data_IF_026892621100
#
_entry.id   IF_026892621100
#
_cell.length_a   1.000
_cell.length_b   1.000
_cell.length_c   1.000
_cell.angle_alpha   90.00
_cell.angle_beta   90.00
_cell.angle_gamma   90.00
#
_symmetry.space_group_name_H-M   'P 1'
#
loop_
_entity.id
_entity.type
_entity.pdbx_description
1 polymer ?
#
# COMPACT_ATOMS: atom_id res chain seq x y z
N UNK A 1 35.93 -0.98 -6.43
CA UNK A 1 34.29 -1.45 -6.41
C UNK A 1 33.26 -0.19 -5.98
N UNK A 2 32.62 0.27 -6.16
CA UNK A 2 31.72 1.09 -5.83
C UNK A 2 30.82 0.41 -5.15
N UNK A 3 30.22 0.71 -3.96
CA UNK A 3 29.19 1.04 -3.34
C UNK A 3 28.21 1.72 -3.20
N UNK A 4 26.32 0.94 -3.12
CA UNK A 4 25.57 1.81 -3.09
C UNK A 4 24.55 1.40 -1.81
N UNK A 5 24.12 2.43 -1.14
CA UNK A 5 23.18 2.21 -0.13
C UNK A 5 21.37 2.45 -1.13
N UNK A 6 20.16 1.34 -1.24
CA UNK A 6 19.52 1.40 -2.17
C UNK A 6 18.32 1.39 -0.47
N UNK A 7 17.18 2.33 -0.60
CA UNK A 7 15.91 2.64 0.02
C UNK A 7 14.70 2.58 -0.43
N UNK A 8 14.05 1.92 -0.25
CA UNK A 8 12.56 0.97 -0.60
C UNK A 8 11.46 1.39 0.59
N UNK A 9 10.66 2.27 -0.54
CA UNK A 9 9.32 2.67 0.29
C UNK A 9 8.40 1.48 -0.58
N UNK A 10 7.33 1.20 0.58
CA UNK A 10 6.24 0.29 -0.27
C UNK A 10 4.88 0.80 0.50
N UNK A 11 4.21 0.53 0.04
CA UNK A 11 2.54 0.55 1.20
C UNK A 11 2.19 -0.41 1.79
N UNK A 12 1.48 -0.72 2.95
CA UNK A 12 0.84 -1.48 4.09
C UNK A 12 -0.26 -1.43 3.62
N UNK A 13 -1.31 -2.47 4.65
CA UNK A 13 -2.36 -1.70 4.48
C UNK A 13 -2.86 -1.57 5.98
N UNK A 14 -3.52 -0.20 6.48
CA UNK A 14 -3.98 -0.14 7.81
C UNK A 14 -5.47 0.13 7.82
N UNK A 15 -5.83 -0.45 9.41
CA UNK A 15 -7.32 -0.75 9.31
C UNK A 15 -7.68 -0.38 11.12
N UNK A 16 -8.78 -0.01 11.06
CA UNK A 16 -9.12 0.14 12.55
C UNK A 16 -10.99 -0.56 12.17
N UNK A 17 -10.96 -1.07 12.94
CA UNK A 17 -12.29 -1.88 13.29
C UNK A 17 -13.49 -1.31 14.10
N UNK A 18 -14.95 -1.40 13.78
CA UNK A 18 -15.99 -1.37 14.43
C UNK A 18 -17.29 -2.34 14.56
N UNK A 19 -17.51 -2.23 14.96
CA UNK A 19 -18.58 -3.69 16.06
C UNK A 19 -19.83 -2.62 15.42
N UNK A 20 -21.23 -3.39 14.93
CA UNK A 20 -21.88 -2.30 14.48
C UNK A 20 -23.06 -3.20 14.57
N UNK A 21 -24.48 -2.78 15.64
CA UNK A 21 -25.87 -3.76 15.65
C UNK A 21 -26.39 -3.19 14.49
N UNK A 22 -27.26 -3.65 13.45
CA UNK A 22 -28.26 -3.40 12.71
C UNK A 22 -29.45 -4.21 12.81
N UNK A 23 -30.86 -3.93 12.15
CA UNK A 23 -32.39 -4.86 12.37
C UNK A 23 -32.20 -5.15 11.15
N UNK A 24 -31.27 -5.20 10.14
CA UNK A 24 -31.10 -5.72 8.61
C UNK A 24 -30.20 -5.36 7.87
N UNK A 25 -29.79 -6.63 6.90
CA UNK A 25 -28.78 -5.98 5.62
C UNK A 25 -28.48 -4.81 5.19
N UNK A 26 -29.89 -4.40 4.81
CA UNK A 26 -29.61 -3.21 3.79
C UNK A 26 -29.28 -1.52 4.74
N UNK A 27 -29.71 -2.29 6.05
CA UNK A 27 -29.25 -0.90 7.39
C UNK A 27 -27.74 -1.04 7.94
N UNK A 28 -27.49 -2.11 7.73
CA UNK A 28 -26.06 -2.35 8.18
C UNK A 28 -24.62 -1.74 7.08
N UNK A 29 -25.33 -1.69 6.38
CA UNK A 29 -24.29 -1.07 5.11
C UNK A 29 -24.47 0.66 5.00
N UNK A 30 -25.80 0.88 5.59
CA UNK A 30 -25.52 2.45 5.84
C UNK A 30 -25.05 3.50 7.12
N UNK A 31 -25.14 2.33 8.06
CA UNK A 31 -24.74 2.12 9.27
C UNK A 31 -23.07 2.33 9.28
N UNK A 32 -22.22 0.59 8.36
CA UNK A 32 -21.26 0.63 8.03
C UNK A 32 -20.14 2.32 7.54
N UNK A 33 -21.19 2.52 6.24
CA UNK A 33 -20.83 4.54 5.90
C UNK A 33 -20.13 5.12 6.64
N UNK A 34 -21.90 5.10 7.48
CA UNK A 34 -21.53 6.63 8.62
C UNK A 34 -20.10 6.08 9.65
N UNK A 35 -20.30 4.83 9.90
CA UNK A 35 -19.00 4.65 11.28
C UNK A 35 -17.90 4.90 10.35
N UNK A 36 -17.71 4.32 9.41
CA UNK A 36 -16.27 4.63 8.24
C UNK A 36 -15.78 6.27 8.16
N UNK A 37 -16.94 7.05 7.75
CA UNK A 37 -16.45 8.44 7.83
C UNK A 37 -16.08 9.14 8.70
N UNK A 38 -16.96 8.54 10.09
CA UNK A 38 -16.20 8.98 11.36
C UNK A 38 -15.04 8.79 11.89
N UNK A 39 -14.37 7.19 11.26
CA UNK A 39 -13.25 7.13 11.49
C UNK A 39 -12.16 7.39 10.61
N UNK A 40 -12.57 8.25 9.72
CA UNK A 40 -11.52 8.65 8.59
C UNK A 40 -11.24 9.67 9.05
N UNK A 41 -12.09 10.77 10.04
CA UNK A 41 -11.81 12.34 10.61
C UNK A 41 -10.91 12.08 11.68
N UNK A 42 -10.58 10.84 12.22
CA UNK A 42 -9.55 10.03 13.52
C UNK A 42 -8.53 10.68 12.67
N UNK A 43 -7.59 11.54 14.04
CA UNK A 43 -6.09 11.49 13.15
C UNK A 43 -5.30 10.84 13.83
N UNK A 44 -5.37 9.60 14.10
CA UNK A 44 -4.26 8.78 14.83
C UNK A 44 -3.98 7.36 14.61
N UNK A 45 -2.74 6.49 14.83
CA UNK A 45 -2.16 5.77 14.89
C UNK A 45 -3.36 4.33 14.49
N UNK A 46 -3.79 3.63 13.25
CA UNK A 46 -4.28 2.86 12.58
C UNK A 46 -4.47 1.26 14.20
N UNK A 47 -5.41 1.19 14.35
CA UNK A 47 -5.43 0.18 15.41
C UNK A 47 -4.72 -1.39 14.93
N UNK A 48 -4.26 -1.51 13.16
CA UNK A 48 -3.71 -2.88 13.13
C UNK A 48 -3.13 -1.88 11.50
N UNK A 49 -1.62 -2.36 11.62
CA UNK A 49 -1.33 -2.31 10.46
C UNK A 49 -0.74 -3.85 9.85
N UNK A 50 -0.89 -4.16 8.44
CA UNK A 50 -0.85 -5.82 8.18
C UNK A 50 0.78 -5.24 7.69
N UNK A 51 1.57 -6.45 7.99
CA UNK A 51 3.27 -5.88 8.04
C UNK A 51 3.41 -6.77 6.85
N UNK A 52 2.92 -8.19 6.77
CA UNK A 52 3.52 -9.30 6.11
C UNK A 52 2.96 -9.08 4.78
N UNK A 53 1.88 -8.33 4.22
CA UNK A 53 1.71 -8.35 2.76
C UNK A 53 1.72 -6.54 2.36
N UNK A 54 3.08 -6.40 1.46
CA UNK A 54 3.44 -5.04 1.18
C UNK A 54 3.19 -5.32 -0.42
N UNK A 55 2.63 -4.24 -0.36
CA UNK A 55 1.81 -3.18 -1.56
C UNK A 55 2.62 -2.33 -1.93
N UNK A 56 2.64 -2.17 -3.64
CA UNK A 56 2.87 -0.54 -4.33
C UNK A 56 4.21 -0.51 -3.97
N UNK A 57 5.77 -0.83 -4.58
CA UNK A 57 6.85 -0.64 -3.83
C UNK A 57 7.32 0.74 -5.10
N UNK A 58 8.36 1.54 -4.55
CA UNK A 58 9.38 2.61 -5.04
C UNK A 58 10.26 2.54 -4.42
N UNK A 59 11.59 2.26 -5.52
CA UNK A 59 13.18 2.94 -4.87
C UNK A 59 12.79 4.28 -4.52
N UNK A 60 12.89 4.78 -3.18
CA UNK A 60 12.86 6.13 -2.82
C UNK A 60 13.95 6.59 -3.73
N UNK A 61 15.22 6.32 -2.87
CA UNK A 61 16.61 6.52 -2.95
C UNK A 61 17.86 5.61 -3.25
N UNK A 62 18.34 5.92 -4.17
CA UNK A 62 19.86 5.04 -4.67
C UNK A 62 20.68 5.86 -4.51
N UNK A 63 21.60 5.78 -3.16
CA UNK A 63 22.95 6.56 -3.25
C UNK A 63 24.33 5.43 -3.30
N UNK A 64 25.05 6.01 -3.68
CA UNK A 64 26.65 6.04 -4.21
C UNK A 64 27.39 6.41 -3.02
N UNK A 65 27.85 4.91 -1.94
CA UNK A 65 28.17 5.14 -0.57
C UNK A 65 30.17 4.69 -1.03
N UNK A 66 31.02 6.11 -1.50
CA UNK A 66 32.61 5.64 -1.87
C UNK A 66 33.12 6.28 -0.83
N UNK A 67 34.49 5.77 -0.39
CA UNK A 67 35.41 6.91 -0.06
C UNK A 67 36.44 7.01 -1.35
N UNK A 68 36.52 8.58 -1.15
CA UNK A 68 36.85 9.46 -0.06
C UNK A 68 35.73 10.42 -0.84
N UNK A 69 34.68 10.47 0.19
CA UNK A 69 33.62 11.82 0.19
C UNK A 69 32.78 12.10 -0.76
N UNK A 70 31.56 11.34 -0.42
CA UNK A 70 29.98 11.95 -0.99
C UNK A 70 29.04 11.08 -0.84
N UNK A 71 27.89 11.45 -0.45
CA UNK A 71 26.87 10.51 -0.61
C UNK A 71 26.24 11.22 -1.89
N UNK A 72 26.86 10.88 -3.08
CA UNK A 72 26.24 11.48 -4.77
C UNK A 72 24.68 10.56 -5.03
N UNK A 73 23.42 11.02 -4.80
CA UNK A 73 22.24 10.65 -4.84
C UNK A 73 22.38 10.25 -6.31
N UNK A 74 22.41 8.56 -7.00
CA UNK A 74 22.33 8.21 -8.25
C UNK A 74 20.88 8.16 -9.00
N UNK A 75 20.03 8.17 -8.20
CA UNK A 75 18.47 8.36 -8.85
C UNK A 75 17.86 8.22 -7.14
N UNK A 76 15.90 8.76 -7.72
CA UNK A 76 15.47 9.18 -6.90
C UNK A 76 13.87 8.72 -7.59
N UNK A 77 12.94 7.96 -6.40
CA UNK A 77 11.81 7.72 -6.79
C UNK A 77 11.69 7.16 -8.37
N UNK A 78 12.09 6.17 -8.18
CA UNK A 78 12.46 4.64 -9.66
C UNK A 78 11.45 3.68 -9.24
N UNK A 79 10.07 3.94 -10.12
CA UNK A 79 9.23 2.87 -10.41
C UNK A 79 10.13 1.46 -10.62
N UNK A 80 9.25 0.69 -10.12
CA UNK A 80 10.06 -0.65 -10.84
C UNK A 80 8.88 -1.73 -10.84
N UNK A 81 7.60 -1.71 -10.11
CA UNK A 81 6.80 -3.08 -10.48
C UNK A 81 5.14 -2.37 -9.93
N UNK A 82 4.78 -2.15 -10.73
CA UNK A 82 3.50 -1.11 -10.80
C UNK A 82 1.68 -1.94 -11.24
N UNK A 83 2.12 -3.08 -12.16
CA UNK A 83 1.23 -3.52 -12.96
C UNK A 83 0.67 -5.50 -12.41
N UNK A 84 1.47 -5.81 -11.36
CA UNK A 84 1.45 -7.10 -10.93
C UNK A 84 0.32 -7.22 -9.61
N UNK A 85 0.65 -6.47 -8.99
CA UNK A 85 -0.76 -6.75 -8.12
C UNK A 85 -1.99 -6.35 -8.33
N UNK A 86 -2.45 -5.72 -9.00
CA UNK A 86 -3.61 -5.73 -9.93
C UNK A 86 -4.36 -7.57 -10.55
N UNK A 87 -4.96 -8.11 -9.99
CA UNK A 87 -5.83 -9.59 -10.66
C UNK A 87 -6.19 -9.19 -12.11
N UNK A 88 -4.89 -9.19 -12.90
CA UNK A 88 -5.56 -9.39 -14.57
C UNK A 88 -6.91 -10.03 -14.20
N UNK A 89 -8.08 -9.98 -14.26
CA UNK A 89 -9.28 -10.08 -14.72
C UNK A 89 -9.18 -10.57 -15.82
N UNK A 90 -8.68 -12.41 -15.95
CA UNK A 90 -8.89 -13.06 -16.61
C UNK A 90 -10.36 -13.46 -17.44
N UNK A 91 -11.13 -12.65 -17.93
CA UNK A 91 -12.32 -12.39 -18.11
C UNK A 91 -12.94 -14.31 -18.93
N UNK A 92 -13.69 -15.09 -18.40
CA UNK A 92 -13.73 -16.55 -18.78
C UNK A 92 -14.56 -16.22 -20.28
N UNK A 93 -15.01 -15.50 -20.51
CA UNK A 93 -15.65 -15.46 -21.78
C UNK A 93 -15.29 -15.49 -23.12
N UNK A 94 -14.58 -15.97 -23.30
CA UNK A 94 -13.26 -16.16 -24.77
C UNK A 94 -12.67 -17.71 -24.40
N UNK A 95 -13.06 -18.69 -24.42
CA UNK A 95 -13.02 -19.92 -23.80
C UNK A 95 -14.18 -20.85 -24.91
N UNK A 96 -14.08 -20.49 -25.58
CA UNK A 96 -15.17 -21.19 -26.55
C UNK A 96 -15.43 -20.54 -28.24
N UNK A 97 -14.42 -21.18 -28.41
CA UNK A 97 -14.30 -21.32 -29.89
C UNK A 97 -14.66 -22.61 -30.34
#
# INVERSE_FOLDING_TARGET
MPRYTVRIGFWLRAYDSAEIEADSPDEIIERAKAAAREMMEQTGQPEHIEVTDRREGIICWIDESGFPAGVDTVAEDVEFDDDRIHPTQSNPAEATA
#
